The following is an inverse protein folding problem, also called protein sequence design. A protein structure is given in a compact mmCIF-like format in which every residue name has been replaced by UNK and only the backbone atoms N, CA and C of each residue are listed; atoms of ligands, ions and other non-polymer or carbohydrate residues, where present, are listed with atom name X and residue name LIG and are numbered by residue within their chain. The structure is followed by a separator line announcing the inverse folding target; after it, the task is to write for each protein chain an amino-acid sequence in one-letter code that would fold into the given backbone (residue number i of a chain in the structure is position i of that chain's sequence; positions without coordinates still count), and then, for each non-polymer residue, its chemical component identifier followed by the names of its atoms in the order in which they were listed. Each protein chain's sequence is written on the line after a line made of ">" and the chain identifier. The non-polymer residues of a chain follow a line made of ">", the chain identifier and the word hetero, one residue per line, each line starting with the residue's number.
data_IF_999023473535
#
_entry.id   IF_999023473535
#
_cell.length_a   1.000
_cell.length_b   1.000
_cell.length_c   1.000
_cell.angle_alpha   90.00
_cell.angle_beta   90.00
_cell.angle_gamma   90.00
#
_symmetry.space_group_name_H-M   'P 1'
#
loop_
_entity.id
_entity.type
_entity.pdbx_description
1 polymer ?
#
# COMPACT_ATOMS: atom_id res chain seq x y z
N UNK A 1 11.63 31.95 26.06
CA UNK A 1 11.89 30.51 25.30
C UNK A 1 11.43 29.92 25.10
N UNK A 2 9.67 29.88 25.29
CA UNK A 2 8.88 29.11 24.87
C UNK A 2 8.42 29.13 23.11
N UNK A 3 8.68 30.90 22.79
CA UNK A 3 8.60 30.87 21.09
C UNK A 3 9.70 30.23 20.31
N UNK A 4 11.07 30.04 20.61
CA UNK A 4 11.62 29.22 19.95
C UNK A 4 11.05 27.58 19.95
N UNK A 5 10.38 27.01 21.51
CA UNK A 5 10.46 25.63 21.26
C UNK A 5 8.81 25.76 20.99
N UNK A 6 8.03 26.06 20.32
CA UNK A 6 6.69 26.31 19.68
C UNK A 6 7.33 26.49 18.15
N UNK A 7 7.65 26.75 17.83
CA UNK A 7 8.25 27.05 16.39
C UNK A 7 9.29 25.54 15.96
N UNK A 8 10.04 24.65 17.07
CA UNK A 8 10.94 23.89 16.97
C UNK A 8 9.73 22.63 16.87
N UNK A 9 8.39 22.37 17.75
CA UNK A 9 7.89 21.75 17.42
C UNK A 9 6.86 21.52 16.26
N UNK A 10 6.40 22.42 16.05
CA UNK A 10 5.65 22.58 14.46
C UNK A 10 6.72 21.95 12.93
N UNK A 11 7.85 22.46 13.24
CA UNK A 11 9.14 21.99 12.04
C UNK A 11 8.62 19.91 12.42
N UNK A 12 8.96 19.96 13.31
CA UNK A 12 9.15 18.14 13.68
C UNK A 12 8.00 17.09 13.45
N UNK A 13 6.74 18.29 13.81
CA UNK A 13 5.61 17.52 13.44
C UNK A 13 4.77 17.17 12.03
N UNK A 14 5.57 18.48 11.32
CA UNK A 14 5.37 18.30 9.81
C UNK A 14 6.44 17.39 9.11
N UNK A 15 7.62 17.74 9.49
CA UNK A 15 8.88 16.69 8.48
C UNK A 15 8.77 15.13 9.12
N UNK A 16 8.29 14.82 10.18
CA UNK A 16 8.50 13.29 10.55
C UNK A 16 7.58 12.32 9.74
N UNK A 17 6.88 12.88 9.23
CA UNK A 17 5.80 11.96 8.60
C UNK A 17 6.45 12.08 7.04
N UNK A 18 6.88 13.40 6.40
CA UNK A 18 7.67 13.37 4.90
C UNK A 18 8.76 12.24 5.01
N UNK A 19 9.38 12.52 6.10
CA UNK A 19 10.65 11.66 6.32
C UNK A 19 10.32 9.85 6.36
N UNK A 20 9.60 9.61 7.02
CA UNK A 20 9.22 8.32 6.99
C UNK A 20 8.30 8.01 5.52
N UNK A 21 7.46 8.89 5.05
CA UNK A 21 7.83 8.31 3.64
C UNK A 21 8.45 7.98 2.67
N UNK A 22 9.50 8.82 2.73
CA UNK A 22 10.86 9.17 2.18
C UNK A 22 11.96 7.61 2.58
N UNK A 23 11.89 7.45 3.09
CA UNK A 23 12.64 6.48 3.85
C UNK A 23 12.23 5.31 3.33
N UNK A 24 10.65 5.26 3.18
CA UNK A 24 9.82 3.60 2.64
C UNK A 24 10.49 3.77 1.19
N UNK A 25 10.12 4.88 1.03
CA UNK A 25 10.05 5.11 -0.42
C UNK A 25 11.89 4.63 -0.99
N UNK A 26 12.62 5.00 -0.34
CA UNK A 26 13.97 4.46 -0.49
C UNK A 26 14.39 3.17 -0.65
N UNK A 27 14.16 2.45 0.66
CA UNK A 27 14.27 1.52 1.11
C UNK A 27 13.61 0.37 -0.53
N UNK A 28 12.45 0.44 -0.97
CA UNK A 28 11.31 0.22 -1.87
C UNK A 28 11.99 -0.17 -2.74
N UNK A 29 12.69 1.32 -3.14
CA UNK A 29 13.33 1.73 -4.81
C UNK A 29 14.83 0.96 -4.60
N UNK A 30 15.16 0.36 -3.77
CA UNK A 30 16.61 0.14 -3.62
C UNK A 30 16.17 -1.57 -3.70
N UNK A 31 15.42 -1.93 -2.67
CA UNK A 31 14.95 -3.43 -3.52
C UNK A 31 14.20 -3.51 -4.48
N UNK A 32 13.63 -2.97 -5.16
CA UNK A 32 13.23 -3.06 -6.70
C UNK A 32 14.56 -3.36 -7.13
N UNK A 33 15.45 -2.41 -7.25
CA UNK A 33 16.47 -2.51 -8.53
C UNK A 33 17.61 -3.42 -7.99
N UNK A 34 17.75 -4.38 -7.00
CA UNK A 34 18.10 -5.17 -6.50
C UNK A 34 17.91 -6.73 -7.04
N UNK A 35 15.89 -6.87 -7.25
CA UNK A 35 15.57 -7.73 -7.79
C UNK A 35 15.57 -7.94 -9.22
N UNK A 36 15.74 -6.43 -9.95
CA UNK A 36 15.99 -6.58 -11.06
C UNK A 36 17.27 -6.97 -11.82
N UNK A 37 18.48 -6.79 -10.77
CA UNK A 37 19.67 -6.81 -11.14
C UNK A 37 19.93 -8.25 -10.94
N UNK A 38 19.64 -9.27 -9.88
CA UNK A 38 20.16 -10.46 -9.94
C UNK A 38 19.07 -11.44 -11.00
N UNK A 39 17.96 -10.26 -11.62
CA UNK A 39 17.10 -10.75 -12.81
C UNK A 39 17.83 -11.09 -14.32
N UNK A 40 18.80 -9.85 -14.39
CA UNK A 40 19.55 -9.93 -15.46
C UNK A 40 20.67 -11.08 -15.12
N UNK A 41 21.04 -11.03 -14.14
CA UNK A 41 22.39 -12.06 -13.93
C UNK A 41 22.00 -13.92 -14.02
N UNK A 42 20.69 -13.77 -13.41
CA UNK A 42 20.54 -15.51 -13.38
C UNK A 42 19.85 -15.75 -15.53
N UNK A 43 19.03 -14.44 -15.75
CA UNK A 43 18.69 -14.44 -17.29
C UNK A 43 20.06 -15.02 -17.86
N UNK A 44 21.46 -14.24 -17.69
CA UNK A 44 22.52 -14.53 -18.81
C UNK A 44 22.90 -15.69 -18.52
N UNK A 45 22.74 -16.64 -17.36
CA UNK A 45 23.23 -17.75 -16.82
C UNK A 45 22.40 -19.15 -17.26
N UNK A 46 21.05 -18.73 -17.67
CA UNK A 46 19.93 -19.74 -18.43
C UNK A 46 19.75 -19.84 -19.40
N UNK A 47 20.08 -21.22 -20.18
CA UNK A 47 20.27 -21.32 -21.57
C UNK A 47 19.05 -21.52 -22.40
N UNK A 48 17.86 -22.14 -21.30
CA UNK A 48 16.75 -22.84 -21.46
C UNK A 48 15.92 -21.79 -21.66
N UNK A 49 14.93 -21.20 -22.81
CA UNK A 49 13.93 -20.26 -22.54
C UNK A 49 12.54 -20.61 -21.53
N UNK A 50 12.19 -22.18 -21.34
CA UNK A 50 11.38 -22.39 -20.40
C UNK A 50 11.63 -22.09 -19.11
N UNK A 51 12.65 -22.01 -18.48
CA UNK A 51 13.19 -21.90 -16.86
C UNK A 51 13.22 -20.27 -16.82
N UNK A 52 14.04 -19.42 -18.01
CA UNK A 52 13.54 -18.09 -17.81
C UNK A 52 11.97 -17.98 -17.73
N UNK A 53 11.04 -18.27 -18.31
CA UNK A 53 9.63 -17.73 -17.98
C UNK A 53 9.31 -17.94 -17.37
N UNK A 54 9.24 -19.27 -16.35
CA UNK A 54 8.96 -19.22 -15.17
C UNK A 54 9.13 -18.84 -13.83
N UNK A 55 11.11 -18.13 -14.31
CA UNK A 55 11.35 -17.08 -13.65
C UNK A 55 10.51 -15.64 -13.42
N UNK A 56 10.69 -15.19 -14.57
CA UNK A 56 10.01 -14.62 -14.59
C UNK A 56 8.39 -13.73 -14.46
N UNK A 57 7.87 -14.98 -13.95
CA UNK A 57 6.77 -15.51 -13.97
C UNK A 57 6.07 -15.27 -12.21
N UNK A 58 7.51 -16.04 -11.68
CA UNK A 58 7.63 -15.95 -10.32
C UNK A 58 7.97 -14.57 -9.50
N UNK A 59 8.75 -13.87 -10.40
CA UNK A 59 9.32 -12.37 -10.21
C UNK A 59 8.47 -11.40 -10.41
N UNK A 60 7.95 -11.25 -11.56
CA UNK A 60 6.42 -10.26 -11.93
C UNK A 60 5.46 -10.29 -11.05
N UNK A 61 5.67 -11.25 -9.71
CA UNK A 61 5.12 -11.13 -9.02
C UNK A 61 3.54 -11.36 -9.06
N UNK A 62 2.55 -12.29 -8.87
CA UNK A 62 0.92 -12.17 -8.98
C UNK A 62 0.81 -10.90 -8.54
N UNK A 63 0.30 -9.93 -9.26
CA UNK A 63 -0.19 -8.78 -8.82
C UNK A 63 -1.25 -9.12 -7.96
N UNK A 64 -1.03 -9.04 -6.36
CA UNK A 64 -2.08 -9.79 -5.82
C UNK A 64 -3.51 -8.33 -5.75
N UNK A 65 -4.35 -8.92 -6.37
CA UNK A 65 -5.28 -8.36 -6.43
C UNK A 65 -5.61 -7.09 -5.04
N UNK A 66 -5.80 -5.87 -5.54
CA UNK A 66 -6.20 -4.89 -4.01
C UNK A 66 -7.47 -5.18 -3.52
N UNK A 67 -7.10 -5.75 -2.77
CA UNK A 67 -8.09 -6.30 -1.88
C UNK A 67 -8.87 -5.22 -1.19
N UNK A 68 -10.04 -4.28 -1.80
CA UNK A 68 -10.44 -2.79 -1.09
C UNK A 68 -11.11 -3.17 -0.07
N UNK A 69 -12.11 -4.66 0.35
CA UNK A 69 -12.80 -4.55 1.20
C UNK A 69 -11.49 -4.44 2.50
N UNK A 70 -10.64 -5.22 2.05
CA UNK A 70 -9.43 -5.13 3.80
C UNK A 70 -9.21 -3.65 3.86
N UNK A 71 -8.45 -2.94 2.70
CA UNK A 71 -7.83 -1.56 2.84
C UNK A 71 -9.26 -0.51 3.75
N UNK A 72 -10.19 -1.38 2.59
CA UNK A 72 -11.19 -0.28 3.60
C UNK A 72 -11.45 0.24 5.20
N UNK A 73 -11.76 -1.33 5.14
CA UNK A 73 -11.97 -1.08 6.88
C UNK A 73 -11.00 -1.14 7.69
N UNK A 74 -9.62 -0.64 7.40
CA UNK A 74 -8.31 -0.73 7.98
C UNK A 74 -8.44 0.98 8.34
N UNK A 75 -8.69 1.51 6.91
CA UNK A 75 -8.67 2.86 6.81
C UNK A 75 -10.34 3.57 7.26
N UNK A 76 -11.00 2.90 7.22
CA UNK A 76 -12.11 3.04 8.22
C UNK A 76 -11.96 3.35 10.00
N UNK A 77 -11.34 2.24 10.50
CA UNK A 77 -10.67 1.90 11.70
C UNK A 77 -9.73 3.46 11.84
N UNK A 78 -8.97 3.64 10.82
CA UNK A 78 -7.86 4.87 11.47
C UNK A 78 -8.76 6.11 11.37
N UNK A 79 -9.73 6.51 10.58
CA UNK A 79 -10.55 7.61 10.44
C UNK A 79 -11.62 7.91 11.59
N UNK A 80 -11.98 6.42 12.42
CA UNK A 80 -12.80 6.44 13.79
C UNK A 80 -11.92 6.52 14.88
N UNK A 81 -10.39 6.19 14.56
CA UNK A 81 -9.38 6.51 15.59
C UNK A 81 -9.13 7.89 16.08
N UNK A 82 -8.79 8.65 14.53
CA UNK A 82 -8.12 9.79 14.65
C UNK A 82 -9.94 10.89 14.94
N UNK A 83 -10.74 10.44 14.72
CA UNK A 83 -12.11 11.28 15.19
C UNK A 83 -12.64 11.47 17.12
N UNK A 84 -12.09 10.05 17.14
CA UNK A 84 -11.85 9.85 18.90
C UNK A 84 -10.80 10.41 19.56
N UNK A 85 -10.28 10.19 18.95
CA UNK A 85 -8.78 10.97 19.40
C UNK A 85 -8.82 12.32 19.07
N UNK A 86 -9.34 12.94 18.55
CA UNK A 86 -9.37 14.28 17.59
C UNK A 86 -10.60 15.25 19.27
N UNK A 87 -11.72 13.85 19.27
CA UNK A 87 -12.47 14.45 20.15
C UNK A 87 -12.27 15.11 21.64
N UNK A 88 -11.33 14.10 22.20
CA UNK A 88 -10.18 14.61 23.28
C UNK A 88 -9.39 15.72 23.47
N UNK A 89 -8.86 16.31 22.06
CA UNK A 89 -8.00 17.64 21.62
C UNK A 89 -8.79 18.23 21.75
N UNK A 90 -8.44 19.59 22.20
CA UNK A 90 -9.28 21.05 22.62
C UNK A 90 -9.37 21.52 20.78
N UNK A 91 -9.44 20.49 19.80
CA UNK A 91 -9.90 21.62 18.35
C UNK A 91 -10.46 20.87 17.33
N UNK A 92 -11.88 21.43 16.94
CA UNK A 92 -12.89 20.93 16.07
C UNK A 92 -12.67 20.32 14.73
N UNK A 93 -11.24 20.95 14.00
CA UNK A 93 -10.82 20.42 13.05
C UNK A 93 -10.53 19.18 12.80
N UNK A 94 -9.54 18.22 14.31
CA UNK A 94 -8.76 17.23 14.19
C UNK A 94 -9.90 16.37 13.98
N UNK A 95 -11.14 16.35 14.87
CA UNK A 95 -12.19 15.18 14.89
C UNK A 95 -13.05 15.27 12.84
N UNK A 96 -13.38 16.67 12.74
CA UNK A 96 -13.47 16.20 10.71
C UNK A 96 -12.65 16.09 10.05
N UNK A 97 -11.02 15.76 10.17
CA UNK A 97 -10.09 14.84 9.49
C UNK A 97 -10.64 13.48 9.85
N UNK A 98 -10.70 13.43 10.87
CA UNK A 98 -10.87 11.70 11.22
C UNK A 98 -11.76 11.23 10.51
N UNK A 99 -13.50 12.13 10.58
CA UNK A 99 -14.68 11.70 9.99
C UNK A 99 -14.41 11.24 8.41
N UNK A 100 -13.54 12.24 7.62
CA UNK A 100 -13.45 12.24 6.33
C UNK A 100 -11.88 11.22 6.04
N UNK A 101 -11.46 10.28 6.86
CA UNK A 101 -11.16 9.52 6.51
C UNK A 101 -11.62 8.38 6.66
N UNK A 102 -12.54 8.46 7.73
CA UNK A 102 -13.75 7.00 8.13
C UNK A 102 -14.38 7.34 6.74
N UNK A 103 -14.65 8.45 5.84
CA UNK A 103 -15.66 8.27 4.88
C UNK A 103 -15.27 7.58 3.54
N UNK A 104 -14.06 7.99 3.81
CA UNK A 104 -13.17 7.33 2.60
C UNK A 104 -12.89 5.84 2.54
N UNK A 105 -12.59 5.38 3.51
CA UNK A 105 -12.71 3.90 4.43
C UNK A 105 -13.75 3.39 4.05
N UNK A 106 -15.08 3.99 4.55
CA UNK A 106 -16.22 3.58 4.14
C UNK A 106 -16.73 3.28 2.51
N UNK A 107 -16.34 4.32 1.94
CA UNK A 107 -16.19 4.10 0.42
C UNK A 107 -15.68 2.81 -0.40
N UNK A 108 -14.22 2.97 0.33
CA UNK A 108 -13.52 1.70 -0.35
C UNK A 108 -14.46 0.04 -0.05
N UNK A 109 -14.92 -0.15 1.00
CA UNK A 109 -15.45 -1.18 1.68
C UNK A 109 -16.70 -1.11 0.73
N UNK A 110 -17.41 -0.51 0.27
CA UNK A 110 -18.87 -0.34 -0.51
C UNK A 110 -18.10 -0.57 -1.74
N UNK A 111 -17.32 -0.03 -2.86
CA UNK A 111 -16.07 -0.53 -3.71
C UNK A 111 -15.99 -1.79 -3.93
N UNK A 112 -14.96 -2.51 -3.15
CA UNK A 112 -14.93 -4.08 -2.54
C UNK A 112 -16.06 -4.76 -2.63
N UNK A 113 -17.03 -4.71 -2.42
CA UNK A 113 -18.45 -5.49 -2.60
C UNK A 113 -19.10 -4.82 -3.82
N UNK A 114 -19.02 -4.15 -4.62
CA UNK A 114 -19.53 -3.42 -5.79
C UNK A 114 -18.55 -4.32 -7.23
N UNK A 115 -17.80 -3.76 -6.88
CA UNK A 115 -16.03 -4.30 -7.96
C UNK A 115 -15.68 -5.48 -7.41
N UNK A 116 -16.51 -7.12 -7.35
CA UNK A 116 -15.54 -7.73 -6.89
C UNK A 116 -14.36 -8.32 -7.60
N UNK A 117 -13.61 -9.28 -7.21
CA UNK A 117 -12.07 -8.98 -7.88
C UNK A 117 -12.21 -10.65 -8.50
N UNK A 118 -13.33 -10.85 -8.68
CA UNK A 118 -13.57 -12.90 -9.47
C UNK A 118 -12.87 -12.75 -11.02
N UNK A 119 -12.85 -11.48 -11.51
CA UNK A 119 -12.36 -11.71 -12.50
C UNK A 119 -10.34 -12.75 -12.35
N UNK A 120 -10.32 -12.08 -11.52
CA UNK A 120 -8.52 -12.25 -11.77
C UNK A 120 -8.50 -13.85 -10.83
N UNK A 121 -9.57 -14.37 -10.14
CA UNK A 121 -9.65 -15.73 -10.06
C UNK A 121 -10.48 -16.93 -11.05
N UNK A 122 -11.23 -16.05 -11.80
CA UNK A 122 -11.77 -16.42 -13.01
C UNK A 122 -10.72 -17.37 -14.38
N UNK A 123 -9.48 -16.32 -14.58
CA UNK A 123 -8.70 -15.90 -15.54
C UNK A 123 -7.53 -17.35 -15.07
N UNK A 124 -7.50 -17.67 -13.51
CA UNK A 124 -6.39 -18.55 -12.99
C UNK A 124 -6.89 -19.60 -13.03
N UNK A 125 -8.06 -19.99 -12.91
CA UNK A 125 -9.01 -21.34 -12.85
C UNK A 125 -9.06 -21.62 -14.54
N UNK A 126 -8.98 -20.87 -15.49
CA UNK A 126 -9.24 -20.94 -17.05
C UNK A 126 -7.51 -21.49 -17.26
N UNK A 127 -6.40 -20.92 -16.74
CA UNK A 127 -5.43 -20.98 -17.15
C UNK A 127 -4.76 -22.61 -17.13
N UNK A 128 -5.53 -22.08 -15.75
CA UNK A 128 -5.12 -24.35 -15.06
C UNK A 128 -5.34 -25.36 -15.59
N UNK A 129 -6.75 -24.92 -16.51
CA UNK A 129 -7.69 -26.11 -17.48
C UNK A 129 -7.06 -25.91 -18.66
N UNK A 130 -6.44 -25.13 -19.39
CA UNK A 130 -5.77 -25.24 -20.54
C UNK A 130 -4.67 -26.01 -20.09
N UNK A 131 -3.14 -25.52 -19.15
CA UNK A 131 -2.17 -25.92 -19.14
C UNK A 131 -2.37 -28.15 -18.59
N UNK A 132 -3.43 -28.09 -18.55
CA UNK A 132 -4.25 -29.60 -18.22
C UNK A 132 -4.59 -30.56 -19.61
#
# INVERSE_FOLDING_TARGET
>A
MEDILGIGIGYVAVLMPVLLVGVIFFFNTKDEKNKYAAMIEISQNIQDPSELRELLENLQGKTQPIDYRRSGVITLFIGLGIFLFGMSLSGEIVPGIGLLVGAIGAGSIVAGYLYPNDSAELTKAVERFEES
#
